data_IF_769102670982
#
_entry.id   IF_769102670982
#
_cell.length_a   1.000
_cell.length_b   1.000
_cell.length_c   1.000
_cell.angle_alpha   90.00
_cell.angle_beta   90.00
_cell.angle_gamma   90.00
#
_symmetry.space_group_name_H-M   'P 1'
#
loop_
_entity.id
_entity.type
_entity.pdbx_description
1 polymer ?
#
# COMPACT_ATOMS: atom_id res chain seq x y z
N UNK A 1 -8.02 25.51 -6.67
CA UNK A 1 -7.19 24.39 -5.32
C UNK A 1 -8.23 23.60 -4.77
N UNK A 2 -8.38 22.63 -4.64
CA UNK A 2 -9.60 21.04 -4.32
C UNK A 2 -9.59 21.61 -2.51
N UNK A 3 -8.73 22.20 -1.58
CA UNK A 3 -8.60 22.11 -0.45
C UNK A 3 -8.11 23.74 -0.20
N UNK A 4 -8.07 24.62 0.85
CA UNK A 4 -7.41 25.59 1.63
C UNK A 4 -5.94 24.59 2.23
N UNK A 5 -5.88 23.39 1.88
CA UNK A 5 -4.24 23.01 2.30
C UNK A 5 -3.88 21.98 1.44
N UNK A 6 -2.27 23.22 1.33
CA UNK A 6 -1.63 23.16 0.01
C UNK A 6 -1.26 21.36 -0.24
N UNK A 7 -1.27 20.79 1.33
CA UNK A 7 -0.65 19.15 1.16
C UNK A 7 -1.36 18.68 0.97
N UNK A 8 -2.71 18.57 0.96
CA UNK A 8 -3.83 17.84 0.66
C UNK A 8 -3.89 18.11 -1.44
N UNK A 9 -3.81 19.16 -1.43
CA UNK A 9 -3.85 19.61 -3.24
C UNK A 9 -2.48 18.50 -3.60
N UNK A 10 -1.41 18.49 -2.83
CA UNK A 10 -0.40 17.83 -3.14
C UNK A 10 -0.48 16.49 -3.44
N UNK A 11 -1.21 15.84 -2.46
CA UNK A 11 -1.04 14.54 -2.66
C UNK A 11 -2.25 14.13 -3.16
N UNK A 12 -3.52 15.22 -3.42
CA UNK A 12 -4.02 14.69 -4.62
C UNK A 12 -3.64 14.85 -6.13
N UNK A 13 -2.64 15.53 -6.53
CA UNK A 13 -2.17 15.72 -7.44
C UNK A 13 -1.40 14.75 -8.00
N UNK A 14 -0.64 14.27 -6.77
CA UNK A 14 0.11 13.00 -7.39
C UNK A 14 -0.56 11.56 -7.27
N UNK A 15 -1.60 11.79 -6.29
CA UNK A 15 -2.74 10.94 -6.52
C UNK A 15 -3.19 10.35 -7.83
N UNK A 16 -3.79 11.40 -8.44
CA UNK A 16 -4.23 11.05 -9.87
C UNK A 16 -3.23 10.60 -10.95
N UNK A 17 -1.86 11.15 -10.87
CA UNK A 17 -0.88 10.44 -11.64
C UNK A 17 -0.58 9.30 -11.40
N UNK A 18 0.07 9.13 -9.76
CA UNK A 18 0.28 7.74 -9.94
C UNK A 18 -1.45 6.33 -10.48
N UNK A 19 -2.20 6.72 -9.92
CA UNK A 19 -3.29 6.12 -10.40
C UNK A 19 -3.20 5.95 -11.93
N UNK A 20 -3.32 7.02 -12.94
CA UNK A 20 -3.49 6.66 -14.12
C UNK A 20 -2.42 6.17 -14.50
N UNK A 21 -1.28 6.37 -14.09
CA UNK A 21 0.33 5.15 -13.97
C UNK A 21 -0.19 3.53 -13.90
N UNK A 22 -0.80 3.31 -12.67
CA UNK A 22 -1.23 2.28 -12.82
C UNK A 22 -2.33 1.63 -13.41
N UNK A 23 -3.37 2.34 -13.93
CA UNK A 23 -3.93 1.93 -15.26
C UNK A 23 -3.23 1.68 -16.31
N UNK A 24 -2.34 2.34 -16.62
CA UNK A 24 -1.41 2.22 -17.75
C UNK A 24 -0.04 0.86 -17.48
N UNK A 25 -0.33 0.85 -16.76
CA UNK A 25 0.77 -0.34 -16.33
C UNK A 25 0.22 -1.44 -16.49
N UNK A 26 -1.27 -1.62 -15.73
CA UNK A 26 -2.08 -2.79 -15.80
C UNK A 26 -2.29 -3.33 -17.19
N UNK A 27 -2.42 -2.13 -18.06
CA UNK A 27 -2.69 -2.05 -20.04
C UNK A 27 -1.56 -3.17 -20.45
N UNK A 28 -0.49 -2.40 -20.56
CA UNK A 28 0.79 -2.67 -20.51
C UNK A 28 1.47 -4.99 -20.02
N UNK A 29 0.65 -4.50 -18.74
CA UNK A 29 0.59 -6.42 -18.30
C UNK A 29 0.57 -6.98 -18.80
N UNK A 30 -1.35 -6.74 -19.22
CA UNK A 30 -2.19 -7.55 -19.99
C UNK A 30 -1.62 -7.53 -21.31
N UNK A 31 -0.94 -6.60 -21.87
CA UNK A 31 -0.30 -7.07 -23.38
C UNK A 31 1.13 -7.75 -23.54
N UNK A 32 1.43 -7.84 -22.38
CA UNK A 32 3.06 -8.35 -22.06
C UNK A 32 2.72 -10.01 -22.00
N UNK A 33 1.83 -9.95 -21.15
CA UNK A 33 1.88 -11.53 -20.46
C UNK A 33 0.10 -11.98 -20.12
N UNK A 34 -0.31 -11.79 -20.42
CA UNK A 34 -2.14 -12.44 -20.44
C UNK A 34 -2.13 -13.29 -19.87
N UNK A 35 -1.18 -14.46 -19.80
CA UNK A 35 -1.39 -15.94 -18.91
C UNK A 35 -0.99 -15.40 -17.04
N UNK A 36 0.19 -14.80 -16.78
CA UNK A 36 0.58 -14.28 -15.85
C UNK A 36 -0.58 -13.11 -15.04
N UNK A 37 -1.02 -12.69 -16.00
CA UNK A 37 -2.11 -11.13 -15.99
C UNK A 37 -3.19 -12.43 -15.07
N UNK A 38 -4.15 -13.32 -15.60
CA UNK A 38 -5.09 -13.34 -15.46
C UNK A 38 -4.73 -14.51 -14.27
N UNK A 39 -3.83 -14.99 -14.31
CA UNK A 39 -3.34 -15.60 -12.35
C UNK A 39 -3.58 -14.61 -11.48
N UNK A 40 -2.64 -13.74 -11.70
CA UNK A 40 -2.21 -12.97 -10.28
C UNK A 40 -3.61 -11.64 -10.04
N UNK A 41 -3.68 -11.42 -11.12
CA UNK A 41 -4.84 -9.82 -11.50
C UNK A 41 -6.36 -10.64 -10.59
N UNK A 42 -6.62 -11.02 -9.69
CA UNK A 42 -8.09 -11.83 -8.60
C UNK A 42 -7.32 -11.00 -7.55
N UNK A 43 -9.09 -10.31 -7.11
CA UNK A 43 -9.59 -9.27 -6.26
C UNK A 43 -9.42 -9.89 -5.00
N UNK A 44 -10.20 -11.32 -4.67
CA UNK A 44 -10.52 -12.08 -3.99
C UNK A 44 -9.30 -12.42 -2.42
N UNK A 45 -10.01 -12.74 -1.41
CA UNK A 45 -9.27 -13.00 -0.11
C UNK A 45 -8.39 -14.62 0.00
N UNK A 46 -9.51 -15.50 -0.73
CA UNK A 46 -9.48 -16.43 -0.85
C UNK A 46 -8.42 -17.05 -1.69
N UNK A 47 -7.24 -18.02 -1.35
CA UNK A 47 -6.45 -18.63 -2.32
C UNK A 47 -6.97 -19.81 -2.91
N UNK A 48 -6.35 -19.58 -4.19
CA UNK A 48 -6.86 -20.47 -5.02
C UNK A 48 -6.36 -22.84 -5.32
N UNK A 49 -5.36 -22.05 -3.68
CA UNK A 49 -4.80 -23.58 -3.68
C UNK A 49 -4.92 -24.52 -2.62
N UNK A 50 -5.23 -25.48 -2.30
CA UNK A 50 -5.13 -26.91 -1.40
C UNK A 50 -4.71 -26.69 0.32
N UNK A 51 -4.37 -24.92 0.12
CA UNK A 51 -3.60 -25.19 1.91
C UNK A 51 -4.00 -23.25 2.09
N UNK A 52 -5.12 -22.29 2.52
CA UNK A 52 -5.02 -21.35 2.56
C UNK A 52 -4.48 -20.84 4.06
N UNK A 53 -3.79 -21.30 4.29
CA UNK A 53 -2.34 -20.86 5.25
C UNK A 53 -2.30 -19.27 5.24
N UNK A 54 -2.90 -18.19 4.17
CA UNK A 54 -3.24 -16.93 4.16
C UNK A 54 -4.81 -16.32 5.03
N UNK A 55 -5.28 -17.36 5.25
CA UNK A 55 -6.37 -17.13 6.46
C UNK A 55 -5.96 -17.11 7.50
N UNK A 56 -4.69 -17.55 7.49
CA UNK A 56 -4.35 -16.93 9.42
C UNK A 56 -3.17 -16.39 9.25
N UNK A 57 -1.92 -16.20 8.11
CA UNK A 57 -1.13 -15.14 7.89
C UNK A 57 -1.81 -13.57 8.08
N UNK A 58 -2.60 -13.71 6.77
CA UNK A 58 -3.04 -12.41 6.59
C UNK A 58 -3.30 -11.59 7.39
N UNK A 59 -4.15 -11.68 8.42
CA UNK A 59 -4.89 -10.92 9.56
C UNK A 59 -3.71 -10.94 10.31
N UNK A 60 -2.62 -11.87 10.47
CA UNK A 60 -1.87 -11.79 11.64
C UNK A 60 -0.45 -10.83 11.08
N UNK A 61 -0.66 -10.93 9.76
CA UNK A 61 0.53 -10.10 9.08
C UNK A 61 -0.23 -8.12 9.21
N UNK A 62 -1.57 -8.36 9.22
CA UNK A 62 -2.51 -7.24 9.45
C UNK A 62 -2.07 -6.27 10.08
N UNK A 63 -2.95 -7.12 11.24
CA UNK A 63 -2.55 -6.74 13.05
C UNK A 63 -1.29 -6.23 13.00
N UNK A 64 0.02 -7.42 12.89
CA UNK A 64 0.90 -6.72 13.21
C UNK A 64 1.78 -5.30 12.64
N UNK A 65 1.51 -5.35 11.73
CA UNK A 65 1.59 -3.73 10.77
C UNK A 65 1.15 -2.76 11.01
N UNK A 66 0.05 -2.70 10.71
CA UNK A 66 -1.23 -1.91 11.84
C UNK A 66 -0.84 -1.56 13.03
N UNK A 67 -0.83 -2.41 13.98
CA UNK A 67 -0.55 -1.72 15.03
C UNK A 67 1.10 -1.34 14.86
N UNK A 68 1.99 -1.71 14.70
CA UNK A 68 3.27 -1.21 14.28
C UNK A 68 3.66 0.50 13.86
N UNK A 69 2.42 0.42 12.32
CA UNK A 69 1.94 1.86 11.71
C UNK A 69 1.27 2.76 12.91
N UNK A 70 0.48 2.37 13.83
CA UNK A 70 -0.21 3.21 14.46
C UNK A 70 1.09 3.48 15.67
N UNK A 71 1.67 3.02 16.42
CA UNK A 71 2.52 3.13 17.36
C UNK A 71 3.54 4.39 16.90
N UNK A 72 4.29 3.70 15.70
CA UNK A 72 5.04 4.69 14.47
C UNK A 72 4.17 6.32 14.38
N UNK A 73 3.04 6.31 14.11
CA UNK A 73 2.06 7.30 13.60
C UNK A 73 1.79 8.24 14.47
N UNK A 74 1.41 7.39 16.23
CA UNK A 74 1.00 8.15 17.00
C UNK A 74 2.19 9.58 17.64
N UNK A 75 3.09 9.11 17.78
CA UNK A 75 4.81 9.82 17.43
C UNK A 75 4.67 10.85 17.29
N UNK A 76 4.13 11.21 15.66
CA UNK A 76 3.96 12.44 14.70
C UNK A 76 2.64 13.11 15.22
N UNK A 77 1.97 12.39 15.29
CA UNK A 77 0.39 12.72 16.11
C UNK A 77 0.65 13.82 17.39
N UNK A 78 1.42 12.91 18.49
CA UNK A 78 1.47 13.49 19.52
C UNK A 78 2.53 14.58 19.35
N UNK A 79 3.53 14.81 18.63
CA UNK A 79 4.45 16.05 18.47
C UNK A 79 4.15 17.14 17.92
N UNK A 80 3.43 17.27 16.93
CA UNK A 80 2.60 17.74 15.83
C UNK A 80 1.27 18.50 16.82
N UNK A 81 0.90 18.29 18.22
CA UNK A 81 -0.56 18.19 18.47
C UNK A 81 -1.86 17.78 17.90
N UNK A 82 -1.82 16.93 17.25
CA UNK A 82 -2.78 16.31 16.35
C UNK A 82 -3.91 16.17 17.07
N UNK A 83 -5.11 16.38 16.71
CA UNK A 83 -6.24 16.52 17.39
C UNK A 83 -7.54 15.78 16.68
N UNK A 84 -8.63 15.05 17.30
CA UNK A 84 -9.66 14.46 16.95
C UNK A 84 -10.65 15.11 17.06
N UNK A 85 -11.08 16.59 16.20
CA UNK A 85 -12.22 17.55 15.90
C UNK A 85 -12.96 16.90 15.01
N UNK A 86 -14.12 18.35 14.67
CA UNK A 86 -14.97 18.35 13.38
C UNK A 86 -14.04 17.73 12.44
N UNK A 87 -12.54 18.58 12.22
CA UNK A 87 -12.28 18.73 11.23
C UNK A 87 -11.45 17.95 10.60
N UNK A 88 -11.08 16.78 11.39
CA UNK A 88 -11.08 15.43 11.44
C UNK A 88 -12.04 14.64 10.41
N UNK A 89 -13.51 14.64 11.10
CA UNK A 89 -14.26 13.71 10.72
C UNK A 89 -14.72 14.33 9.30
N UNK A 90 -14.30 15.56 8.89
CA UNK A 90 -14.41 16.17 7.80
C UNK A 90 -13.81 15.74 6.65
N UNK A 91 -12.43 15.37 6.87
CA UNK A 91 -11.28 14.76 6.05
C UNK A 91 -11.98 13.44 5.65
N UNK A 92 -12.47 12.28 6.48
CA UNK A 92 -12.56 11.24 6.67
C UNK A 92 -13.21 10.57 5.57
N UNK A 93 -13.73 11.15 4.48
CA UNK A 93 -13.57 10.87 2.85
C UNK A 93 -12.56 11.16 2.24
N UNK A 94 -11.52 11.74 2.24
CA UNK A 94 -10.45 11.90 1.71
C UNK A 94 -9.22 10.91 2.55
N UNK A 95 -9.39 10.69 3.46
CA UNK A 95 -8.21 9.67 4.19
C UNK A 95 -8.87 8.35 3.66
N UNK A 96 -9.99 7.91 3.37
CA UNK A 96 -10.53 6.93 2.66
C UNK A 96 -10.10 6.59 1.30
N UNK A 97 -10.40 7.48 0.63
CA UNK A 97 -10.06 7.90 -0.45
C UNK A 97 -8.75 7.80 -1.42
N UNK A 98 -7.54 8.38 -0.84
CA UNK A 98 -6.68 8.42 -0.57
C UNK A 98 -5.78 7.00 -0.07
N UNK A 99 -6.09 6.52 0.76
CA UNK A 99 -5.79 4.90 1.45
C UNK A 99 -6.24 4.38 0.10
N UNK A 100 -7.04 4.31 -0.32
CA UNK A 100 -8.07 3.09 -1.12
C UNK A 100 -7.16 3.30 -2.29
N UNK A 101 -6.97 4.42 -3.21
CA UNK A 101 -6.34 4.88 -4.57
C UNK A 101 -4.87 4.75 -4.39
N UNK A 102 -4.02 5.13 -3.26
CA UNK A 102 -3.01 4.51 -3.07
C UNK A 102 -2.31 3.49 -2.66
N UNK A 103 -2.87 2.35 -2.26
CA UNK A 103 -2.72 1.23 -2.07
C UNK A 103 -2.81 0.25 -3.29
N UNK A 104 -4.21 0.83 -4.14
CA UNK A 104 -4.16 0.00 -5.61
C UNK A 104 -2.88 0.55 -6.37
N UNK A 105 -2.51 1.79 -6.58
CA UNK A 105 -1.39 2.25 -7.48
C UNK A 105 -0.15 1.66 -6.91
N UNK A 106 0.14 1.99 -5.85
CA UNK A 106 1.45 1.06 -5.28
C UNK A 106 1.54 -0.56 -5.21
N UNK A 107 0.32 -1.12 -5.10
CA UNK A 107 0.40 -2.60 -5.39
C UNK A 107 0.44 -3.05 -7.26
N UNK A 108 -0.23 -2.26 -7.48
CA UNK A 108 -0.40 -2.53 -9.10
C UNK A 108 1.61 -2.65 -9.56
N UNK A 109 2.42 -1.06 -9.36
CA UNK A 109 3.21 -0.92 -9.72
C UNK A 109 4.13 -2.00 -9.43
N UNK A 110 4.12 -1.98 -7.94
CA UNK A 110 5.28 -2.63 -7.34
C UNK A 110 5.19 -3.70 -6.82
N UNK A 111 3.97 -4.64 -6.65
CA UNK A 111 3.65 -5.97 -6.77
C UNK A 111 3.26 -6.85 -7.99
N UNK A 112 1.71 -6.20 -8.57
CA UNK A 112 1.76 -6.69 -9.53
C UNK A 112 2.36 -7.04 -11.29
N UNK A 113 2.71 -5.89 -11.60
CA UNK A 113 3.76 -5.93 -12.44
C UNK A 113 5.07 -6.66 -11.93
N UNK A 114 5.63 -6.69 -11.09
CA UNK A 114 6.63 -7.27 -10.91
C UNK A 114 6.17 -8.81 -10.73
N UNK A 115 5.23 -9.47 -10.04
CA UNK A 115 5.08 -10.50 -10.35
C UNK A 115 4.27 -11.11 -11.18
N UNK A 116 3.84 -10.26 -12.27
CA UNK A 116 3.48 -11.36 -13.24
C UNK A 116 4.42 -11.05 -14.33
N UNK A 117 4.75 -9.75 -14.37
CA UNK A 117 5.96 -9.31 -15.18
C UNK A 117 7.15 -10.89 -15.07
N UNK A 118 8.01 -11.27 -14.18
CA UNK A 118 8.93 -12.35 -13.83
C UNK A 118 8.18 -13.70 -13.32
N UNK A 119 7.29 -13.98 -13.49
CA UNK A 119 5.96 -15.15 -12.91
C UNK A 119 7.24 -16.31 -14.03
N UNK A 120 7.71 -17.08 -13.64
CA UNK A 120 8.28 -18.85 -14.98
C UNK A 120 9.16 -17.87 -14.84
N UNK A 121 10.11 -16.57 -14.89
CA UNK A 121 11.35 -16.59 -15.28
C UNK A 121 12.36 -16.24 -14.21
N UNK A 122 11.83 -16.22 -12.95
CA UNK A 122 12.95 -15.92 -11.50
C UNK A 122 11.77 -17.12 -10.64
N UNK A 123 13.19 -17.66 -9.86
CA UNK A 123 12.00 -18.12 -8.37
C UNK A 123 11.14 -17.53 -7.66
N UNK A 124 10.17 -17.62 -7.31
CA UNK A 124 9.65 -16.68 -6.56
C UNK A 124 10.09 -16.06 -5.41
N UNK A 125 10.79 -16.54 -4.45
CA UNK A 125 11.57 -15.87 -3.32
C UNK A 125 12.40 -14.65 -3.93
N UNK A 126 13.17 -15.10 -5.06
CA UNK A 126 14.12 -13.68 -5.87
C UNK A 126 12.69 -12.54 -6.10
N UNK A 127 11.86 -12.83 -6.71
CA UNK A 127 10.72 -12.09 -6.99
C UNK A 127 10.27 -11.03 -5.80
N UNK A 128 9.81 -11.82 -4.42
CA UNK A 128 8.94 -11.13 -2.96
C UNK A 128 10.82 -10.31 -3.00
N UNK A 129 11.67 -10.54 -3.24
CA UNK A 129 12.78 -9.26 -2.28
C UNK A 129 13.46 -8.54 -3.60
N UNK A 130 12.80 -8.71 -5.26
CA UNK A 130 12.92 -7.50 -6.18
C UNK A 130 12.07 -6.44 -5.81
N UNK A 131 10.68 -7.00 -5.53
CA UNK A 131 9.61 -6.20 -5.31
C UNK A 131 9.57 -5.59 -3.58
N UNK A 132 9.92 -5.91 -2.74
CA UNK A 132 10.42 -5.69 -1.31
C UNK A 132 11.13 -4.65 -1.62
N UNK A 133 12.59 -4.58 -2.25
CA UNK A 133 13.75 -3.87 -2.49
C UNK A 133 13.33 -2.22 -3.47
N UNK A 134 12.91 -2.41 -4.15
CA UNK A 134 12.05 -1.57 -5.22
C UNK A 134 11.40 -1.17 -4.14
N UNK A 135 10.52 -1.31 -3.14
CA UNK A 135 9.02 -0.75 -2.57
C UNK A 135 9.77 0.08 -1.42
N UNK A 136 10.94 -0.81 -0.53
CA UNK A 136 11.74 -0.16 0.09
C UNK A 136 12.26 1.10 0.30
N UNK A 137 13.11 1.29 -1.13
CA UNK A 137 13.73 2.25 -1.80
C UNK A 137 13.20 3.43 -1.89
N UNK A 138 11.87 3.42 -2.67
CA UNK A 138 10.89 4.26 -3.10
C UNK A 138 10.46 4.91 -1.62
N UNK A 139 10.40 4.25 -1.11
CA UNK A 139 9.74 4.60 0.58
C UNK A 139 11.15 5.60 1.16
N UNK A 140 12.08 5.91 0.53
CA UNK A 140 13.24 6.62 1.39
C UNK A 140 12.89 7.99 1.88
N UNK A 141 12.00 8.88 1.65
CA UNK A 141 11.42 10.00 1.63
C UNK A 141 9.96 9.89 2.14
N UNK A 142 9.06 8.49 2.19
CA UNK A 142 8.23 8.35 2.31
C UNK A 142 7.91 8.39 4.07
N UNK A 143 6.53 8.40 4.70
CA UNK A 143 6.44 8.12 5.49
C UNK A 143 5.72 6.78 6.30
N UNK A 144 6.79 6.15 7.37
CA UNK A 144 7.98 6.84 7.27
C UNK A 144 8.84 6.87 6.57
N UNK A 145 10.02 7.74 6.87
CA UNK A 145 11.40 8.36 6.08
C UNK A 145 12.46 7.73 6.88
N UNK A 146 13.80 7.82 5.80
CA UNK A 146 14.60 7.51 6.23
C UNK A 146 15.27 5.83 6.19
N UNK A 147 15.94 5.19 6.28
CA UNK A 147 16.53 4.30 7.03
C UNK A 147 15.69 3.33 7.09
N UNK A 148 14.96 3.38 8.41
CA UNK A 148 13.91 3.11 9.01
C UNK A 148 12.14 3.02 7.95
N UNK A 149 12.02 3.68 7.41
CA UNK A 149 10.98 3.60 6.71
C UNK A 149 11.24 2.74 5.22
N UNK A 150 12.79 2.99 5.12
CA UNK A 150 13.17 1.57 3.75
C UNK A 150 12.98 0.20 3.93
N UNK A 151 13.36 0.04 5.35
CA UNK A 151 13.73 -1.49 5.68
C UNK A 151 12.10 -1.72 6.27
N UNK A 152 11.76 -0.96 6.47
CA UNK A 152 9.69 -1.56 7.35
C UNK A 152 8.78 -1.39 6.41
N UNK A 153 8.62 -0.74 5.03
CA UNK A 153 8.24 -0.87 3.51
C UNK A 153 8.86 -2.18 2.98
N UNK A 154 9.97 -2.09 2.80
CA UNK A 154 10.61 -3.03 1.88
C UNK A 154 10.60 -4.11 2.29
N UNK A 155 10.31 -4.65 3.81
CA UNK A 155 9.95 -5.92 4.62
C UNK A 155 8.42 -6.02 4.60
N UNK A 156 7.39 -4.93 4.40
CA UNK A 156 6.03 -5.25 3.84
C UNK A 156 5.88 -5.58 2.59
N UNK A 157 6.13 -5.39 1.61
CA UNK A 157 6.67 -4.99 0.14
C UNK A 157 7.07 -6.91 -0.15
N UNK A 158 8.03 -7.21 0.90
CA UNK A 158 8.44 -8.54 0.87
C UNK A 158 7.41 -9.32 1.06
N UNK A 159 6.46 -9.29 2.01
CA UNK A 159 5.47 -10.13 2.37
C UNK A 159 4.42 -9.77 1.46
N UNK A 160 3.88 -8.77 1.20
CA UNK A 160 3.01 -8.15 0.12
C UNK A 160 3.39 -9.01 -1.78
N UNK A 161 4.43 -9.30 -1.57
CA UNK A 161 4.53 -9.62 -2.70
C UNK A 161 4.54 -11.69 -2.96
N UNK A 162 5.19 -11.80 -1.50
CA UNK A 162 5.09 -13.25 -1.38
C UNK A 162 2.94 -13.75 -1.12
N UNK A 163 2.40 -12.79 -0.38
CA UNK A 163 1.01 -13.11 -0.37
C UNK A 163 0.51 -13.80 -2.09
N UNK A 164 0.56 -12.64 -2.82
CA UNK A 164 0.22 -12.64 -4.51
C UNK A 164 0.92 -13.78 -4.65
N UNK A 165 1.85 -14.18 -4.30
CA UNK A 165 2.56 -15.65 -5.36
C UNK A 165 1.81 -16.82 -4.51
N UNK A 166 1.68 -16.84 -3.31
CA UNK A 166 1.45 -17.85 -2.72
C UNK A 166 -0.44 -18.01 -2.94
N UNK A 167 -1.02 -16.82 -3.18
CA UNK A 167 -2.74 -16.84 -3.31
C UNK A 167 -3.22 -16.75 -4.76
N UNK A 168 -2.37 -16.44 -5.23
CA UNK A 168 -2.74 -15.99 -6.49
C UNK A 168 -3.53 -14.70 -7.07
N UNK A 169 -3.51 -13.75 -6.17
CA UNK A 169 -4.29 -12.75 -6.21
C UNK A 169 -3.43 -11.60 -5.31
N UNK A 170 -4.20 -10.64 -5.46
CA UNK A 170 -4.10 -8.89 -5.06
C UNK A 170 -4.53 -8.63 -3.58
N UNK A 171 -5.61 -9.98 -3.45
CA UNK A 171 -6.62 -9.30 -2.38
C UNK A 171 -5.73 -8.68 -1.04
N UNK A 172 -5.24 -9.95 -0.63
CA UNK A 172 -4.47 -9.91 0.57
C UNK A 172 -3.21 -8.13 0.41
N UNK A 173 -2.83 -8.24 -0.35
CA UNK A 173 -1.62 -7.43 -0.40
C UNK A 173 -2.18 -5.95 -0.75
N UNK A 174 -3.55 -5.69 -1.29
CA UNK A 174 -4.50 -4.66 -0.92
C UNK A 174 -5.00 -4.87 0.02
N UNK A 175 -5.40 -5.52 0.87
CA UNK A 175 -5.93 -5.21 2.31
C UNK A 175 -5.02 -4.69 3.18
N UNK A 176 -4.18 -5.71 3.09
CA UNK A 176 -2.74 -5.23 4.32
C UNK A 176 -2.43 -3.78 4.42
N UNK A 177 -1.94 -3.62 2.50
CA UNK A 177 -1.93 -1.96 2.16
C UNK A 177 -2.65 -1.11 2.78
N UNK A 178 -3.92 -1.19 2.62
CA UNK A 178 -4.72 -0.25 2.42
C UNK A 178 -5.03 -0.15 4.30
N UNK A 179 -4.59 -1.23 4.97
CA UNK A 179 -5.00 -0.70 6.55
C UNK A 179 -3.87 0.30 6.75
N UNK A 180 -2.68 0.56 6.23
CA UNK A 180 -1.77 0.94 6.58
C UNK A 180 -1.49 2.31 6.38
N UNK A 181 -1.86 2.52 4.89
CA UNK A 181 -2.61 3.84 4.56
C UNK A 181 -3.66 4.87 5.22
N UNK A 182 -4.31 3.94 6.04
CA UNK A 182 -5.73 4.51 6.76
C UNK A 182 -4.86 5.29 7.55
N UNK A 183 -3.95 4.23 8.48
CA UNK A 183 -2.96 5.06 9.20
C UNK A 183 -2.39 5.77 9.36
N UNK A 184 -2.00 5.92 8.33
CA UNK A 184 -1.14 7.13 7.79
C UNK A 184 -1.74 8.36 7.10
N UNK A 185 -2.82 8.18 6.72
CA UNK A 185 -3.54 9.36 6.12
C UNK A 185 -4.53 10.10 7.43
N UNK A 186 -5.00 8.92 8.45
CA UNK A 186 -5.71 9.45 9.51
C UNK A 186 -5.00 9.80 9.89
N UNK A 187 -3.98 9.62 10.54
CA UNK A 187 -2.81 10.74 11.41
C UNK A 187 -2.29 12.23 11.11
N UNK A 188 -2.02 12.10 9.07
CA UNK A 188 -2.55 13.42 8.69
C UNK A 188 -3.34 13.91 9.37
N UNK A 189 -4.47 13.53 9.01
CA UNK A 189 -5.35 14.21 9.20
C UNK A 189 -5.93 14.75 10.50
N UNK A 190 -5.37 14.11 11.37
CA UNK A 190 -5.50 14.35 12.73
C UNK A 190 -4.30 15.76 13.29
N UNK A 191 -3.01 15.44 12.35
CA UNK A 191 -2.02 16.88 12.39
C UNK A 191 -2.62 18.18 11.67
N UNK A 192 -3.50 18.43 10.61
CA UNK A 192 -4.25 19.06 10.18
C UNK A 192 -5.12 19.96 10.88
N UNK A 193 -6.22 18.87 11.52
CA UNK A 193 -7.26 19.20 12.75
C UNK A 193 -6.78 19.72 13.73
N UNK A 194 -5.87 19.46 14.10
CA UNK A 194 -4.58 19.87 15.37
C UNK A 194 -4.11 21.28 15.33
N UNK A 195 -4.14 21.84 13.65
CA UNK A 195 -3.73 23.23 13.90
C UNK A 195 -4.63 24.13 13.86
N UNK A 196 -6.06 23.78 13.79
CA UNK A 196 -7.13 24.53 13.96
C UNK A 196 -7.32 24.96 15.77
#
# INVERSE_FOLDING_TARGET
MISSYPMVNLTFTIQILALLISFIALGLMYLYNKKSFKTFFRLGLSSSGKNNSWNIYGPTVAAAFTIGTIMLMSVGVISQKGSVNHSFFALLPLVLLFSLTNAWSEEILSRFVIVAGLDGKLNPVTICWISGIIFGVAHLQGTPSGLFGVIASGTLGWLLAKSVIETKGLGWALLIHFLQDLVIFGAGAMIIAGQE
#
